data_IF_346606252754
#
_entry.id   IF_346606252754
#
_cell.length_a   1.000
_cell.length_b   1.000
_cell.length_c   1.000
_cell.angle_alpha   90.00
_cell.angle_beta   90.00
_cell.angle_gamma   90.00
#
_symmetry.space_group_name_H-M   'P 1'
#
loop_
_entity.id
_entity.type
_entity.pdbx_description
1 polymer ?
#
# COMPACT_ATOMS: atom_id res chain seq x y z
N UNK A 1 3.88 18.69 -18.17
CA UNK A 1 3.74 17.78 -17.85
C UNK A 1 2.72 17.34 -16.81
N UNK A 2 1.30 17.34 -17.27
CA UNK A 2 0.59 17.19 -15.90
C UNK A 2 0.12 15.56 -15.80
N UNK A 3 0.65 14.68 -14.55
CA UNK A 3 1.11 13.61 -14.34
C UNK A 3 -1.10 13.19 -13.85
N UNK A 4 -1.15 12.19 -14.48
CA UNK A 4 -2.71 12.27 -14.05
C UNK A 4 -3.17 11.76 -12.96
N UNK A 5 -3.87 12.25 -12.13
CA UNK A 5 -3.67 11.74 -10.66
C UNK A 5 -3.84 10.42 -10.86
N UNK A 6 -3.43 9.58 -9.81
CA UNK A 6 -3.87 8.13 -9.57
C UNK A 6 -5.21 8.24 -9.80
N UNK A 7 -5.85 7.15 -10.18
CA UNK A 7 -7.11 7.17 -10.82
C UNK A 7 -7.83 6.66 -9.18
N UNK A 8 -7.66 6.33 -8.81
CA UNK A 8 -8.39 5.50 -7.65
C UNK A 8 -8.44 6.79 -6.21
N UNK A 9 -7.50 7.24 -6.76
CA UNK A 9 -7.21 8.37 -5.42
C UNK A 9 -8.44 9.81 -5.89
N UNK A 10 -8.78 9.73 -6.76
CA UNK A 10 -9.88 11.10 -7.07
C UNK A 10 -10.83 10.07 -6.92
N UNK A 11 -11.09 9.10 -6.79
CA UNK A 11 -12.63 8.73 -5.90
C UNK A 11 -12.78 8.72 -4.13
N UNK A 12 -11.33 8.96 -3.87
CA UNK A 12 -12.08 9.60 -2.14
C UNK A 12 -12.92 10.19 -1.60
N UNK A 13 -13.63 9.54 -1.02
CA UNK A 13 -14.71 10.32 -0.43
C UNK A 13 -14.58 10.81 1.22
N UNK A 14 -13.96 9.95 1.94
CA UNK A 14 -13.83 10.13 3.58
C UNK A 14 -12.31 11.55 3.53
N UNK A 15 -12.42 12.35 4.56
CA UNK A 15 -11.28 13.66 4.46
C UNK A 15 -10.26 13.15 5.12
N UNK A 16 -10.81 11.87 5.90
CA UNK A 16 -9.54 10.99 7.01
C UNK A 16 -8.87 9.18 6.23
N UNK A 17 -9.33 8.32 6.44
CA UNK A 17 -8.59 7.33 6.11
C UNK A 17 -9.17 7.33 5.10
N UNK A 18 -8.26 6.44 4.38
CA UNK A 18 -8.80 6.09 2.59
C UNK A 18 -9.79 5.26 2.84
N UNK A 19 -10.75 5.63 1.94
CA UNK A 19 -12.20 4.70 1.44
C UNK A 19 -11.87 4.06 0.48
N UNK A 20 -10.36 3.89 -0.14
CA UNK A 20 -10.40 3.17 -1.65
C UNK A 20 -8.70 2.92 -1.47
N UNK A 21 -9.12 1.25 -1.81
CA UNK A 21 -7.57 0.72 -2.24
C UNK A 21 -6.45 1.33 -2.88
N UNK A 22 -5.34 1.85 -2.62
CA UNK A 22 -4.36 2.72 -2.67
C UNK A 22 -3.62 1.51 -3.81
N UNK A 23 -3.41 2.17 -4.86
CA UNK A 23 -2.11 1.36 -6.34
C UNK A 23 -1.43 1.21 -5.86
N UNK A 24 -0.21 1.54 -5.01
CA UNK A 24 0.80 1.17 -4.77
C UNK A 24 0.88 1.00 -2.76
N UNK A 25 1.16 0.64 -2.38
CA UNK A 25 1.65 0.49 -0.81
C UNK A 25 3.37 -0.08 -0.80
N UNK A 26 4.01 1.12 -0.11
CA UNK A 26 5.46 0.57 0.45
C UNK A 26 5.76 0.70 1.54
N UNK A 27 6.37 -0.49 1.98
CA UNK A 27 6.43 -1.28 3.32
C UNK A 27 8.21 -0.83 3.14
N UNK A 28 9.04 -0.68 4.90
CA UNK A 28 9.81 0.43 4.76
C UNK A 28 10.41 -0.55 5.80
N UNK A 29 11.04 -2.07 6.03
CA UNK A 29 11.05 -3.45 6.88
C UNK A 29 12.13 -2.71 8.07
N UNK A 30 11.64 -2.66 8.92
CA UNK A 30 12.09 -2.27 10.32
C UNK A 30 13.30 -3.26 10.77
N UNK A 31 14.10 -3.28 11.70
CA UNK A 31 15.35 -4.67 11.46
C UNK A 31 14.80 -5.72 12.25
N UNK A 32 13.25 -5.53 13.17
CA UNK A 32 12.99 -6.11 14.37
C UNK A 32 11.59 -6.80 13.11
N UNK A 33 11.55 -6.65 12.29
CA UNK A 33 9.85 -6.68 11.45
C UNK A 33 10.49 -8.48 11.44
N UNK A 34 9.17 -9.01 11.84
CA UNK A 34 9.62 -10.36 11.67
C UNK A 34 8.50 -10.74 10.29
N UNK A 35 8.95 -11.93 9.70
CA UNK A 35 8.96 -12.13 7.88
C UNK A 35 7.68 -12.56 7.65
N UNK A 36 6.72 -13.02 8.75
CA UNK A 36 5.32 -13.67 9.33
C UNK A 36 4.71 -12.63 9.01
N UNK A 37 4.82 -11.39 10.02
CA UNK A 37 3.97 -10.37 9.85
C UNK A 37 3.93 -9.50 8.68
N UNK A 38 4.67 -9.17 7.94
CA UNK A 38 5.02 -8.94 6.13
C UNK A 38 3.85 -9.67 5.39
N UNK A 39 4.28 -10.92 5.64
CA UNK A 39 3.10 -12.16 4.57
C UNK A 39 1.69 -11.71 4.98
N UNK A 40 1.36 -11.66 6.71
CA UNK A 40 0.21 -11.63 6.89
C UNK A 40 -0.58 -9.60 5.86
N UNK A 41 0.56 -8.74 6.33
CA UNK A 41 0.02 -7.42 5.62
C UNK A 41 -0.07 -7.54 4.39
N UNK A 42 0.74 -8.29 3.39
CA UNK A 42 0.68 -8.55 1.73
C UNK A 42 -0.83 -9.45 2.10
N UNK A 43 -0.69 -10.34 2.14
CA UNK A 43 -2.04 -10.99 2.12
C UNK A 43 -3.61 -10.04 2.39
N UNK A 44 -3.73 -9.37 3.36
CA UNK A 44 -4.40 -8.41 3.38
C UNK A 44 -4.43 -6.76 2.46
N UNK A 45 -3.24 -6.83 1.75
CA UNK A 45 -3.29 -5.37 0.58
C UNK A 45 -3.41 -5.99 0.14
N UNK A 46 -3.74 -7.08 -1.18
CA UNK A 46 -3.84 -7.86 -1.82
C UNK A 46 -5.28 -8.38 -1.96
N UNK A 47 -6.08 -8.38 -1.10
CA UNK A 47 -7.01 -8.69 -0.20
C UNK A 47 -8.09 -7.95 -1.07
N UNK A 48 -7.62 -6.15 -0.48
CA UNK A 48 -8.24 -5.31 -0.86
C UNK A 48 -8.22 -4.93 -2.06
N UNK A 49 -7.30 -5.61 -3.66
CA UNK A 49 -7.10 -5.23 -5.14
C UNK A 49 -5.99 -3.87 -5.01
N UNK A 50 -5.09 -3.86 -3.94
CA UNK A 50 -3.87 -3.40 -4.11
C UNK A 50 -3.04 -3.96 -5.31
N UNK A 51 -3.11 -2.80 -6.31
CA UNK A 51 -2.23 -2.87 -7.30
C UNK A 51 -0.66 -3.50 -7.45
N UNK A 52 0.09 -2.83 -6.25
CA UNK A 52 1.54 -3.39 -6.44
C UNK A 52 1.84 -2.61 -4.37
N UNK A 53 2.89 -3.33 -4.36
CA UNK A 53 3.55 -3.12 -3.25
C UNK A 53 4.63 -3.23 -3.45
N UNK A 54 5.61 -2.64 -2.71
CA UNK A 54 7.20 -2.14 -2.84
C UNK A 54 7.46 -2.50 -1.47
N UNK A 55 8.15 -3.67 -1.08
CA UNK A 55 8.78 -4.32 -0.19
C UNK A 55 10.19 -3.62 -0.01
N UNK A 56 11.05 -2.88 1.21
CA UNK A 56 12.04 -2.42 1.43
C UNK A 56 12.93 -2.90 2.17
N UNK A 57 14.12 -3.83 2.39
CA UNK A 57 14.64 -4.27 3.15
C UNK A 57 15.85 -3.40 3.12
N UNK A 58 16.17 -3.04 4.31
CA UNK A 58 17.56 -1.71 4.84
C UNK A 58 19.09 -2.63 4.73
N UNK A 59 18.66 -4.02 4.60
CA UNK A 59 19.89 -5.03 5.36
C UNK A 59 20.86 -4.91 4.15
#
# INVERSE_FOLDING_TARGET
>A
MIKEPIERFAQVQSDSYLDVAPELIVEILSPSDAWSELQTKLAEYFAIDVKLVWVVDRR
#
